data_IF_604889002250
#
_entry.id   IF_604889002250
#
_cell.length_a   1.000
_cell.length_b   1.000
_cell.length_c   1.000
_cell.angle_alpha   90.00
_cell.angle_beta   90.00
_cell.angle_gamma   90.00
#
_symmetry.space_group_name_H-M   'P 1'
#
loop_
_entity.id
_entity.type
_entity.pdbx_description
1 polymer ?
#
# COMPACT_ATOMS: atom_id res chain seq x y z
N UNK A 1 -5.95 -22.63 -15.63
CA UNK A 1 -5.53 -21.63 -14.84
C UNK A 1 -5.90 -20.50 -14.57
N UNK A 2 -6.68 -20.33 -13.80
CA UNK A 2 -7.37 -18.68 -13.43
C UNK A 2 -6.20 -17.84 -13.45
N UNK A 3 -6.04 -16.95 -13.64
CA UNK A 3 -4.63 -15.66 -13.50
C UNK A 3 -4.71 -15.21 -12.77
N UNK A 4 -5.99 -15.46 -11.53
CA UNK A 4 -5.50 -14.57 -10.62
C UNK A 4 -5.82 -15.37 -9.28
N UNK A 5 -5.30 -16.63 -9.05
CA UNK A 5 -5.75 -17.82 -8.12
C UNK A 5 -5.00 -17.04 -6.53
N UNK A 6 -5.72 -16.64 -5.84
CA UNK A 6 -5.37 -16.66 -4.43
C UNK A 6 -6.04 -17.51 -3.56
N UNK A 7 -7.39 -18.40 -4.16
CA UNK A 7 -7.55 -19.61 -3.67
C UNK A 7 -7.15 -20.42 -2.14
N UNK A 8 -6.94 -20.45 -0.95
CA UNK A 8 -6.63 -20.48 0.13
C UNK A 8 -5.21 -20.03 0.28
N UNK A 9 -4.94 -19.09 -0.08
CA UNK A 9 -3.52 -18.31 0.01
C UNK A 9 -3.74 -17.52 1.59
N UNK A 10 -2.89 -17.37 2.37
CA UNK A 10 -2.81 -16.50 3.31
C UNK A 10 -2.17 -15.19 3.17
N UNK A 11 -3.29 -13.96 3.49
CA UNK A 11 -2.85 -12.84 2.96
C UNK A 11 -2.75 -11.90 4.14
N UNK A 12 -1.76 -11.41 4.58
CA UNK A 12 -1.67 -10.30 5.11
C UNK A 12 -1.64 -8.37 4.90
N UNK A 13 -2.05 -8.16 5.22
CA UNK A 13 -2.61 -6.16 4.87
C UNK A 13 -2.57 -5.52 5.84
N UNK A 14 -0.70 -4.98 5.89
CA UNK A 14 -0.54 -4.09 7.10
C UNK A 14 -0.98 -2.76 6.04
N UNK A 15 -2.43 -1.94 6.90
CA UNK A 15 -3.30 -1.03 6.28
C UNK A 15 -4.21 -0.93 5.51
N UNK A 16 -5.08 -2.32 5.95
CA UNK A 16 -5.98 -2.91 5.12
C UNK A 16 -6.92 -2.58 5.41
N UNK A 17 -7.12 -1.48 6.15
CA UNK A 17 -8.20 -1.22 7.05
C UNK A 17 -9.17 0.01 6.39
N UNK A 18 -8.29 0.37 5.36
CA UNK A 18 -9.20 1.80 4.71
C UNK A 18 -8.25 2.02 3.29
N UNK A 19 -9.50 2.76 2.63
CA UNK A 19 -8.39 3.26 0.98
C UNK A 19 -8.26 1.67 0.28
N UNK A 20 -7.07 1.73 -0.43
CA UNK A 20 -6.44 0.81 -1.05
C UNK A 20 -6.30 -0.11 -0.37
N UNK A 21 -5.56 -0.39 1.30
CA UNK A 21 -5.32 -1.92 1.46
C UNK A 21 -6.92 -2.64 2.03
N UNK A 22 -7.59 -1.62 2.32
CA UNK A 22 -9.40 -2.80 2.64
C UNK A 22 -9.78 -3.03 1.07
N UNK A 23 -9.64 -2.45 -0.02
CA UNK A 23 -10.11 -2.60 -1.27
C UNK A 23 -9.20 -4.03 -1.91
N UNK A 24 -7.91 -4.05 -1.35
CA UNK A 24 -7.08 -5.54 -1.63
C UNK A 24 -7.63 -5.98 -0.73
N UNK A 25 -7.83 -6.18 0.33
CA UNK A 25 -8.47 -7.11 1.48
C UNK A 25 -9.92 -7.43 0.52
N UNK A 26 -10.69 -6.58 0.37
CA UNK A 26 -11.90 -7.57 -0.34
C UNK A 26 -12.11 -8.15 -1.13
N UNK A 27 -11.22 -7.76 -2.70
CA UNK A 27 -10.45 -8.29 -3.59
C UNK A 27 -10.55 -9.47 -3.59
N UNK A 28 -9.21 -9.51 -2.39
CA UNK A 28 -8.25 -11.16 -2.25
C UNK A 28 -9.39 -12.00 -1.74
N UNK A 29 -10.05 -11.55 -0.83
CA UNK A 29 -10.85 -12.56 -0.24
C UNK A 29 -12.40 -13.18 -1.11
N UNK A 30 -12.56 -12.24 -2.32
CA UNK A 30 -13.43 -12.39 -3.17
C UNK A 30 -13.12 -13.44 -3.85
N UNK A 31 -11.41 -13.61 -3.97
CA UNK A 31 -10.74 -14.78 -4.91
C UNK A 31 -10.36 -15.59 -4.47
N UNK A 32 -11.16 -16.02 -2.79
CA UNK A 32 -10.82 -17.32 -2.15
C UNK A 32 -9.69 -17.18 -0.96
N UNK A 33 -8.99 -16.05 -0.91
CA UNK A 33 -7.94 -15.64 -0.38
C UNK A 33 -8.76 -15.93 1.31
N UNK A 34 -7.65 -16.43 2.25
CA UNK A 34 -7.72 -15.98 4.19
C UNK A 34 -6.89 -14.55 4.17
N UNK A 35 -7.63 -13.61 4.36
CA UNK A 35 -6.95 -12.58 5.21
C UNK A 35 -7.38 -12.12 5.97
N UNK A 36 -5.97 -11.21 6.38
CA UNK A 36 -5.87 -10.72 7.52
C UNK A 36 -5.78 -9.11 7.88
N UNK A 37 -6.65 -7.79 7.51
CA UNK A 37 -6.67 -6.43 7.01
C UNK A 37 -6.39 -6.06 8.69
N UNK A 38 -5.07 -5.72 8.93
CA UNK A 38 -4.67 -4.62 10.30
C UNK A 38 -4.39 -2.97 9.80
N UNK A 39 -4.64 -2.49 10.92
CA UNK A 39 -4.77 -0.51 10.75
C UNK A 39 -5.13 -0.25 12.45
N UNK A 40 -3.94 0.66 12.58
CA UNK A 40 -4.86 1.47 14.18
C UNK A 40 -5.24 2.23 14.06
N UNK A 41 -6.32 3.08 13.14
CA UNK A 41 -7.71 3.59 13.50
C UNK A 41 -8.66 2.72 14.48
N UNK A 42 -9.21 3.15 15.26
CA UNK A 42 -10.20 2.21 15.59
C UNK A 42 -11.40 2.61 14.95
N UNK A 43 -11.89 3.79 14.39
CA UNK A 43 -13.34 4.34 13.35
C UNK A 43 -13.06 2.92 12.34
N UNK A 44 -11.73 3.23 11.58
CA UNK A 44 -11.30 2.63 9.98
C UNK A 44 -11.36 0.66 10.55
N UNK A 45 -10.49 0.31 12.05
CA UNK A 45 -11.28 -1.45 11.82
C UNK A 45 -12.59 -1.41 12.24
N UNK A 46 -13.14 -0.70 12.96
CA UNK A 46 -14.65 -1.09 12.88
C UNK A 46 -15.12 -0.88 11.68
N UNK A 47 -15.21 -0.07 10.36
CA UNK A 47 -16.08 0.10 9.16
C UNK A 47 -14.77 -0.83 8.57
N UNK A 48 -14.07 -1.88 8.73
CA UNK A 48 -13.66 -2.50 7.97
C UNK A 48 -14.31 -3.86 8.50
N UNK A 49 -14.56 -3.78 9.67
CA UNK A 49 -15.58 -5.00 10.09
C UNK A 49 -17.16 -5.04 9.62
N UNK A 50 -17.47 -3.93 9.27
CA UNK A 50 -18.71 -4.14 8.85
C UNK A 50 -18.44 -4.53 7.37
N UNK A 51 -17.47 -3.86 7.28
CA UNK A 51 -17.16 -3.97 5.20
C UNK A 51 -16.57 -5.71 4.95
N UNK A 52 -16.46 -6.48 5.69
CA UNK A 52 -15.72 -7.60 6.20
C UNK A 52 -16.84 -8.66 5.88
N UNK A 53 -18.17 -8.27 6.98
CA UNK A 53 -19.02 -9.19 7.07
C UNK A 53 -18.72 -10.64 7.20
N UNK A 54 -17.92 -10.82 7.82
CA UNK A 54 -16.71 -11.98 8.54
C UNK A 54 -16.08 -12.44 7.31
N UNK A 55 -15.81 -11.97 6.31
CA UNK A 55 -15.22 -12.47 4.87
C UNK A 55 -13.45 -12.30 5.30
N UNK A 56 -13.15 -11.84 5.92
CA UNK A 56 -12.09 -11.55 6.49
C UNK A 56 -11.79 -11.20 8.03
N UNK A 57 -10.49 -11.32 8.41
CA UNK A 57 -10.23 -10.88 9.48
C UNK A 57 -9.59 -9.14 9.75
N UNK A 58 -10.09 -8.80 10.71
CA UNK A 58 -9.81 -7.59 11.06
C UNK A 58 -9.11 -7.11 12.55
N UNK A 59 -7.57 -6.58 12.03
CA UNK A 59 -6.88 -6.46 13.90
C UNK A 59 -6.50 -5.28 13.81
N UNK A 60 -5.99 -4.88 15.04
CA UNK A 60 -4.96 -3.52 15.14
C UNK A 60 -3.69 -3.64 14.99
N UNK A 61 -2.95 -3.14 14.18
CA UNK A 61 -1.55 -3.15 14.09
C UNK A 61 -1.24 -1.32 13.94
N UNK A 62 -0.37 -1.41 14.70
CA UNK A 62 0.85 -0.37 13.94
C UNK A 62 1.77 -0.61 13.64
N UNK A 63 2.23 0.05 12.53
CA UNK A 63 4.18 -0.49 11.42
C UNK A 63 4.74 0.09 12.45
N UNK A 64 4.75 1.06 13.15
CA UNK A 64 5.99 0.92 14.26
C UNK A 64 5.94 0.14 15.44
N UNK A 65 5.41 -0.09 15.48
CA UNK A 65 5.06 -1.30 17.11
C UNK A 65 5.42 -3.10 16.51
N UNK A 66 6.62 -3.54 17.18
CA UNK A 66 7.11 -4.85 16.86
C UNK A 66 6.31 -5.89 17.31
N UNK A 67 5.32 -5.84 18.80
CA UNK A 67 4.50 -6.42 19.11
C UNK A 67 3.62 -6.66 18.46
N UNK A 68 2.76 -6.06 18.27
CA UNK A 68 1.48 -5.46 17.30
C UNK A 68 1.87 -6.53 15.78
N UNK A 69 2.91 -6.13 15.16
CA UNK A 69 3.22 -7.14 13.96
C UNK A 69 2.89 -8.39 13.96
N UNK A 70 4.35 -9.03 15.50
CA UNK A 70 4.33 -10.16 15.21
C UNK A 70 3.51 -11.31 15.94
N UNK A 71 2.21 -10.17 17.11
CA UNK A 71 1.33 -11.16 17.20
C UNK A 71 0.36 -11.73 15.76
N UNK A 72 0.03 -10.23 14.63
CA UNK A 72 -0.55 -10.71 13.62
C UNK A 72 0.08 -11.60 12.91
N UNK A 73 1.47 -11.86 13.11
CA UNK A 73 1.95 -13.29 11.76
C UNK A 73 2.35 -13.95 12.51
N UNK A 74 2.32 -14.25 14.19
CA UNK A 74 1.93 -15.73 15.19
C UNK A 74 0.81 -16.30 14.84
N UNK A 75 -0.26 -15.88 14.81
CA UNK A 75 -1.51 -15.57 14.28
C UNK A 75 -1.95 -16.42 13.14
N UNK A 76 -1.56 -15.69 12.18
CA UNK A 76 -1.14 -16.54 10.48
C UNK A 76 -0.57 -17.45 10.74
N UNK A 77 0.43 -17.70 11.17
CA UNK A 77 1.45 -18.65 10.97
C UNK A 77 2.41 -18.47 9.28
N UNK A 78 2.07 -19.49 8.55
CA UNK A 78 2.71 -19.22 7.46
C UNK A 78 1.62 -18.01 6.49
N UNK A 79 2.42 -17.15 5.93
CA UNK A 79 1.90 -16.42 4.70
C UNK A 79 2.43 -16.31 3.69
N UNK A 80 1.43 -16.72 2.85
CA UNK A 80 1.83 -16.33 1.62
C UNK A 80 2.02 -15.26 0.85
N UNK A 81 1.04 -14.03 0.99
CA UNK A 81 1.73 -12.78 0.67
C UNK A 81 1.78 -11.75 1.86
N UNK A 82 2.50 -10.80 1.99
CA UNK A 82 2.35 -9.70 2.91
C UNK A 82 2.24 -8.31 2.18
N UNK A 83 1.30 -7.87 2.42
CA UNK A 83 1.19 -6.40 1.68
C UNK A 83 1.27 -5.05 2.91
N UNK A 84 1.93 -4.36 2.85
CA UNK A 84 2.08 -2.91 3.38
C UNK A 84 1.44 -1.64 2.10
N UNK A 85 -0.23 -1.13 2.99
CA UNK A 85 -0.11 -0.05 2.52
C UNK A 85 -0.72 1.14 3.43
N UNK A 86 0.08 0.97 4.20
CA UNK A 86 -0.24 2.12 5.07
C UNK A 86 0.30 3.16 5.14
N UNK A 87 -0.68 4.24 5.64
CA UNK A 87 0.07 5.79 4.84
C UNK A 87 1.28 5.75 6.21
N UNK A 88 2.20 6.27 6.02
CA UNK A 88 3.05 6.65 6.87
C UNK A 88 3.22 8.00 8.36
N UNK A 89 3.35 8.77 8.65
CA UNK A 89 3.38 9.85 8.93
C UNK A 89 2.51 10.81 8.47
N UNK A 90 2.75 12.47 8.89
CA UNK A 90 2.16 13.58 8.32
C UNK A 90 2.51 13.94 6.92
N UNK A 91 1.65 14.25 6.00
CA UNK A 91 2.35 14.83 4.61
C UNK A 91 2.18 16.03 4.76
N UNK A 92 3.35 16.75 4.30
CA UNK A 92 4.01 17.56 4.19
C UNK A 92 3.88 18.28 2.80
N UNK A 93 3.30 19.44 2.36
CA UNK A 93 3.07 19.81 0.99
C UNK A 93 3.39 21.07 1.05
N UNK A 94 4.62 21.61 0.85
CA UNK A 94 5.39 22.66 1.31
C UNK A 94 6.55 22.85 0.49
N UNK A 95 6.91 24.05 -0.21
CA UNK A 95 8.63 23.96 -0.50
C UNK A 95 9.30 23.58 0.03
N UNK A 96 10.69 23.34 -0.59
CA UNK A 96 11.19 22.37 0.39
C UNK A 96 12.30 23.81 1.33
N UNK A 97 12.59 24.62 1.23
CA UNK A 97 13.17 25.61 1.84
C UNK A 97 12.28 25.70 3.03
N UNK A 98 10.89 26.03 2.78
CA UNK A 98 9.86 25.96 4.25
C UNK A 98 9.45 24.77 5.13
N UNK A 99 9.81 23.26 4.37
CA UNK A 99 9.58 22.47 5.66
C UNK A 99 10.58 22.25 6.87
N UNK A 100 10.21 22.18 8.15
CA UNK A 100 10.78 21.48 9.04
C UNK A 100 11.81 20.42 9.08
N UNK A 101 12.42 19.89 9.82
CA UNK A 101 13.36 18.81 9.62
C UNK A 101 12.57 18.07 10.20
N UNK A 102 11.48 18.38 11.02
CA UNK A 102 10.67 17.61 11.98
C UNK A 102 9.45 17.02 11.15
N UNK A 103 8.96 17.88 9.55
CA UNK A 103 7.96 17.81 8.76
C UNK A 103 8.97 16.63 7.76
N UNK A 104 10.06 16.85 7.40
CA UNK A 104 10.46 16.22 6.81
C UNK A 104 10.83 14.62 7.00
N UNK A 105 11.51 14.63 8.44
CA UNK A 105 11.29 13.02 9.19
C UNK A 105 10.19 12.22 9.14
N UNK A 106 9.01 13.17 9.38
CA UNK A 106 7.72 12.53 9.41
C UNK A 106 7.23 11.86 8.77
N UNK A 107 7.74 12.25 7.32
CA UNK A 107 7.65 11.73 5.73
C UNK A 107 8.17 10.54 5.83
N UNK A 108 9.11 9.78 6.33
CA UNK A 108 9.70 8.81 6.15
C UNK A 108 9.15 8.07 7.62
N UNK A 109 8.52 8.01 8.34
CA UNK A 109 7.41 7.61 9.01
C UNK A 109 7.32 6.11 8.12
N UNK A 110 6.40 6.56 6.82
CA UNK A 110 6.50 5.53 5.94
C UNK A 110 7.17 4.61 6.05
N UNK A 111 8.14 4.53 4.72
CA UNK A 111 9.53 3.83 4.88
C UNK A 111 10.12 3.20 6.39
N UNK A 112 10.21 3.64 7.72
CA UNK A 112 10.66 3.01 8.55
C UNK A 112 9.07 1.85 8.77
N UNK A 113 8.06 2.47 8.69
CA UNK A 113 7.13 1.18 9.19
C UNK A 113 7.30 -0.01 7.90
N UNK A 114 7.51 0.59 6.72
CA UNK A 114 7.64 -0.77 5.71
C UNK A 114 8.53 -1.43 5.99
N UNK A 115 9.85 -1.12 6.45
CA UNK A 115 11.42 -1.97 6.59
C UNK A 115 10.96 -2.69 8.12
N UNK A 116 10.06 -2.29 9.09
CA UNK A 116 9.95 -3.17 10.33
C UNK A 116 8.27 -4.15 9.88
N UNK A 117 7.58 -4.15 8.66
CA UNK A 117 7.22 -4.31 9.01
C UNK A 117 7.43 -5.71 7.64
N UNK A 118 8.52 -5.34 6.87
CA UNK A 118 9.11 -6.57 6.33
C UNK A 118 10.50 -7.45 7.00
N UNK A 119 11.02 -6.53 7.93
CA UNK A 119 12.12 -7.37 9.05
C UNK A 119 11.28 -8.09 9.49
N UNK A 120 9.84 -7.93 10.42
CA UNK A 120 9.32 -8.96 11.62
C UNK A 120 8.39 -9.86 10.41
N UNK A 121 8.03 -9.79 9.54
CA UNK A 121 7.45 -10.64 8.47
C UNK A 121 8.17 -11.91 7.34
N UNK A 122 9.37 -11.76 7.19
CA UNK A 122 10.14 -12.41 6.40
C UNK A 122 9.98 -13.19 6.94
N UNK A 123 10.36 -14.12 7.86
CA UNK A 123 10.47 -15.38 8.34
C UNK A 123 8.87 -16.03 8.58
N UNK A 124 7.97 -15.75 8.19
CA UNK A 124 6.80 -15.66 8.06
C UNK A 124 6.61 -16.71 6.58
N UNK A 125 6.78 -15.81 5.89
CA UNK A 125 6.54 -16.03 4.40
C UNK A 125 7.06 -17.13 3.68
N UNK A 126 6.30 -17.95 3.12
CA UNK A 126 5.90 -19.15 2.58
C UNK A 126 7.39 -19.21 1.31
N UNK A 127 8.01 -20.25 0.81
CA UNK A 127 9.21 -20.06 0.37
C UNK A 127 8.65 -19.54 -1.23
N UNK A 128 7.49 -20.15 -1.72
CA UNK A 128 6.76 -19.19 -3.03
C UNK A 128 6.41 -18.36 -2.89
N UNK A 129 6.48 -16.98 -1.58
CA UNK A 129 5.67 -15.98 -0.90
C UNK A 129 6.15 -14.82 -1.60
N UNK A 130 5.21 -13.74 -1.49
CA UNK A 130 5.70 -12.23 -1.80
C UNK A 130 5.22 -11.07 -0.63
N UNK A 131 5.97 -10.02 -1.41
CA UNK A 131 5.88 -9.22 0.26
C UNK A 131 5.57 -8.02 -1.43
N UNK A 132 4.34 -7.10 -1.41
CA UNK A 132 4.18 -6.33 -2.11
C UNK A 132 3.90 -4.60 -1.32
N UNK A 133 4.86 -3.72 -1.44
CA UNK A 133 4.56 -2.66 -1.26
C UNK A 133 3.64 -1.29 -1.85
N UNK A 134 3.17 -0.17 -1.34
CA UNK A 134 2.65 0.55 -1.60
C UNK A 134 3.28 2.24 -1.59
N UNK A 135 4.23 2.66 -3.19
CA UNK A 135 4.82 3.72 -3.46
C UNK A 135 3.69 4.87 -3.37
N UNK A 136 4.00 5.67 -4.64
CA UNK A 136 2.89 6.26 -5.14
C UNK A 136 3.69 6.94 -6.45
N UNK A 137 3.20 7.45 -7.79
CA UNK A 137 3.51 8.60 -8.66
C UNK A 137 4.06 9.51 -8.37
N UNK A 138 4.29 10.85 -7.61
CA UNK A 138 5.12 11.45 -6.72
C UNK A 138 6.86 10.82 -6.79
N UNK A 139 6.64 9.61 -6.20
CA UNK A 139 8.31 9.44 -6.33
C UNK A 139 8.81 9.65 -7.69
N UNK A 140 8.43 9.56 -8.86
CA UNK A 140 9.05 9.27 -10.13
C UNK A 140 8.21 10.90 -11.30
N UNK A 141 6.90 11.45 -10.91
CA UNK A 141 6.59 12.62 -11.18
C UNK A 141 6.43 13.22 -10.00
N UNK A 142 7.92 14.23 -10.55
CA UNK A 142 8.37 15.35 -8.98
C UNK A 142 6.76 16.87 -9.59
N UNK A 143 6.68 17.19 -8.68
CA UNK A 143 5.99 18.45 -8.62
C UNK A 143 6.29 19.41 -7.33
N UNK A 144 6.28 20.90 -7.34
CA UNK A 144 6.56 21.47 -6.47
C UNK A 144 5.99 21.42 -5.16
N UNK A 145 6.55 21.45 -4.15
CA UNK A 145 6.08 21.26 -2.73
C UNK A 145 6.00 19.69 -2.46
N UNK A 146 6.09 19.09 -3.40
CA UNK A 146 6.29 17.11 -3.15
C UNK A 146 7.34 16.51 -2.71
N UNK A 147 9.01 17.08 -2.25
CA UNK A 147 9.95 16.97 -2.07
C UNK A 147 9.98 15.76 -0.85
N UNK A 148 9.23 15.92 0.34
CA UNK A 148 9.29 14.50 1.20
C UNK A 148 8.47 13.22 0.56
N UNK A 149 7.15 13.68 -0.08
CA UNK A 149 6.82 12.99 -0.70
C UNK A 149 7.47 11.86 -1.69
N UNK A 150 8.34 12.76 -2.59
CA UNK A 150 8.71 12.45 -3.90
C UNK A 150 10.55 11.10 -2.76
N UNK A 151 10.83 11.80 -2.11
CA UNK A 151 11.75 11.08 -1.65
C UNK A 151 11.43 9.90 -1.10
N UNK A 152 10.32 9.99 -0.32
CA UNK A 152 10.11 8.48 0.44
C UNK A 152 9.34 7.95 -0.15
N UNK A 153 8.58 7.61 -1.69
CA UNK A 153 7.99 7.05 -1.89
C UNK A 153 9.40 6.32 -3.53
N UNK A 154 10.70 6.96 -3.71
CA UNK A 154 11.86 6.71 -4.18
C UNK A 154 12.36 6.02 -3.41
N UNK A 155 12.30 6.16 -2.32
CA UNK A 155 13.08 4.90 -1.06
C UNK A 155 12.43 4.29 -0.89
N UNK A 156 11.09 3.86 -1.08
CA UNK A 156 10.39 2.24 -0.93
C UNK A 156 10.58 1.63 -2.10
N UNK A 157 10.61 2.64 -3.30
CA UNK A 157 11.02 1.83 -4.60
C UNK A 157 12.58 1.04 -4.72
N UNK A 158 13.24 2.14 -4.63
CA UNK A 158 14.40 1.54 -4.60
C UNK A 158 14.63 0.25 -3.16
N UNK A 159 14.15 0.14 -1.96
CA UNK A 159 14.45 -0.47 -1.33
C UNK A 159 13.75 -2.11 -1.70
N UNK A 160 12.33 -2.22 -2.46
CA UNK A 160 12.00 -3.23 -2.86
C UNK A 160 12.84 -4.00 -4.12
N UNK A 161 13.63 -3.49 -4.99
CA UNK A 161 14.30 -3.70 -5.72
C UNK A 161 15.86 -4.08 -4.34
N UNK A 162 16.38 -3.83 -3.73
CA UNK A 162 17.19 -4.24 -2.83
C UNK A 162 16.85 -5.45 -2.43
N UNK A 163 15.56 -5.63 -1.55
CA UNK A 163 14.60 -6.67 -0.59
C UNK A 163 14.58 -8.27 -1.87
N UNK A 164 14.18 -7.62 -3.32
CA UNK A 164 14.17 -8.76 -4.05
C UNK A 164 15.48 -9.47 -4.37
N UNK A 165 16.36 -8.87 -4.36
CA UNK A 165 17.72 -9.54 -4.53
C UNK A 165 17.84 -10.60 -3.16
N UNK A 166 17.74 -9.75 -1.88
CA UNK A 166 18.32 -10.11 -0.94
C UNK A 166 17.51 -11.00 0.16
N UNK A 167 16.07 -11.43 -0.58
CA UNK A 167 14.76 -12.31 0.21
C UNK A 167 14.75 -13.12 -1.13
N UNK A 168 15.30 -13.43 -2.61
CA UNK A 168 15.24 -14.33 -3.05
C UNK A 168 15.24 -15.87 -2.64
N UNK A 169 13.87 -16.73 -2.88
CA UNK A 169 13.25 -16.83 -3.82
C UNK A 169 12.04 -16.14 -3.60
N UNK A 170 11.61 -15.57 -2.52
CA UNK A 170 10.50 -13.99 -1.98
C UNK A 170 10.59 -13.03 -2.92
N UNK A 171 9.47 -13.39 -3.90
CA UNK A 171 9.12 -11.94 -4.84
C UNK A 171 8.70 -10.68 -3.71
N UNK A 172 9.43 -9.55 -4.50
CA UNK A 172 9.25 -8.71 -3.18
C UNK A 172 9.17 -7.17 -4.93
N UNK A 173 7.66 -6.80 -4.57
CA UNK A 173 7.53 -5.49 -5.68
C UNK A 173 6.74 -4.54 -4.76
N UNK A 174 6.53 -3.27 -6.09
CA UNK A 174 5.87 -2.44 -5.17
C UNK A 174 4.65 -1.90 -6.91
N UNK A 175 3.81 -1.25 -5.96
CA UNK A 175 3.01 -0.70 -6.43
C UNK A 175 2.43 0.70 -6.35
N UNK A 176 2.91 1.24 -7.18
CA UNK A 176 2.64 2.98 -7.56
C UNK A 176 1.06 3.32 -7.96
N UNK A 177 0.59 3.78 -6.97
CA UNK A 177 -0.77 4.92 -7.02
C UNK A 177 -0.59 6.10 -8.00
N UNK A 178 -1.28 6.63 -8.88
CA UNK A 178 -1.66 8.17 -9.23
C UNK A 178 -2.45 8.95 -8.17
N UNK A 179 -3.34 9.57 -8.70
CA UNK A 179 -4.13 10.50 -7.70
C UNK A 179 -5.38 9.34 -7.60
N UNK A 180 -5.62 8.78 -6.87
CA UNK A 180 -6.62 8.42 -6.25
C UNK A 180 -7.69 8.36 -5.76
N UNK A 181 -9.04 8.66 -5.95
CA UNK A 181 -10.15 8.94 -5.00
C UNK A 181 -10.38 7.72 -4.06
N UNK A 182 -9.89 8.62 -2.54
CA UNK A 182 -10.13 7.39 -1.42
C UNK A 182 -10.77 8.55 -0.11
N UNK A 183 -10.90 7.90 0.76
CA UNK A 183 -11.47 8.67 1.98
C UNK A 183 -10.41 10.48 2.28
N UNK A 184 -9.66 10.05 1.59
CA UNK A 184 -8.07 11.16 2.08
C UNK A 184 -9.23 12.50 1.38
N UNK A 185 -9.70 12.17 0.75
CA UNK A 185 -10.23 13.35 0.03
C UNK A 185 -11.58 14.21 0.47
N UNK A 186 -11.93 13.11 1.38
CA UNK A 186 -13.58 13.09 2.11
C UNK A 186 -13.57 14.63 2.73
N UNK A 187 -12.81 15.50 3.42
CA UNK A 187 -12.42 16.16 4.10
C UNK A 187 -13.14 17.47 3.22
N UNK A 188 -12.66 17.59 1.83
CA UNK A 188 -13.30 18.37 1.01
C UNK A 188 -14.49 18.74 0.22
N UNK A 189 -15.34 17.49 1.08
CA UNK A 189 -16.62 18.09 1.01
C UNK A 189 -17.35 17.99 -0.50
N UNK A 190 -18.07 18.99 -1.02
CA UNK A 190 -18.77 19.55 -2.67
C UNK A 190 -17.49 20.08 -3.33
N UNK A 191 -16.38 20.04 -2.63
CA UNK A 191 -15.40 20.58 -3.49
C UNK A 191 -14.36 18.87 -4.23
N UNK A 192 -14.61 18.68 -3.88
CA UNK A 192 -13.96 16.99 -4.05
C UNK A 192 -13.66 16.71 -5.22
N UNK A 193 -14.88 16.45 -6.26
CA UNK A 193 -14.80 16.01 -7.53
C UNK A 193 -14.38 17.22 -8.32
N UNK A 194 -14.27 18.76 -8.18
CA UNK A 194 -13.40 19.87 -8.94
C UNK A 194 -12.27 19.26 -8.74
N UNK A 195 -11.78 19.68 -7.46
CA UNK A 195 -10.40 18.90 -6.64
C UNK A 195 -9.43 18.50 -7.12
N UNK A 196 -10.55 16.83 -7.45
CA UNK A 196 -9.86 15.99 -8.64
C UNK A 196 -9.68 15.87 -10.09
N UNK A 197 -10.55 16.38 -10.89
CA UNK A 197 -10.65 16.52 -11.85
C UNK A 197 -9.71 17.88 -12.17
N UNK A 198 -9.26 18.83 -11.18
CA UNK A 198 -8.09 19.64 -11.30
C UNK A 198 -6.72 19.06 -11.49
N UNK A 199 -6.73 18.20 -10.35
CA UNK A 199 -5.42 17.16 -10.27
C UNK A 199 -5.07 16.49 -11.09
N UNK A 200 -6.15 15.78 -12.16
CA UNK A 200 -5.83 14.88 -12.73
C UNK A 200 -6.26 15.48 -14.65
N UNK A 201 -5.99 16.67 -14.39
CA UNK A 201 -6.08 17.29 -15.54
C UNK A 201 -4.91 16.98 -16.98
N UNK A 202 -3.90 16.63 -15.98
CA UNK A 202 -2.94 16.73 -17.09
C UNK A 202 -2.94 15.03 -16.72
N UNK A 203 -3.12 14.31 -16.74
CA UNK A 203 -3.21 12.58 -16.89
C UNK A 203 -3.64 12.05 -18.14
N UNK A 204 -3.20 11.18 -18.75
CA UNK A 204 -3.59 10.79 -20.09
C UNK A 204 -4.53 9.98 -20.26
N UNK A 205 -5.15 9.62 -18.54
CA UNK A 205 -6.80 9.40 -18.27
C UNK A 205 -6.87 10.30 -17.07
N UNK A 206 -7.99 11.18 -17.57
CA UNK A 206 -8.34 12.55 -17.35
C UNK A 206 -9.26 12.21 -16.16
N UNK A 207 -8.75 11.29 -15.06
CA UNK A 207 -10.05 10.94 -13.80
C UNK A 207 -8.87 10.56 -12.60
N UNK A 208 -9.73 10.64 -11.57
CA UNK A 208 -9.42 9.69 -10.23
C UNK A 208 -9.34 8.53 -10.32
N UNK A 209 -8.33 7.67 -10.16
CA UNK A 209 -8.54 6.12 -10.16
C UNK A 209 -9.44 5.97 -8.85
N UNK A 210 -9.33 4.86 -8.44
CA UNK A 210 -10.37 4.64 -7.79
C UNK A 210 -9.41 3.19 -6.56
N UNK A 211 -9.78 3.01 -5.87
CA UNK A 211 -9.04 2.05 -4.68
C UNK A 211 -8.93 0.73 -4.99
N UNK A 212 -10.22 0.18 -5.81
CA UNK A 212 -10.47 -1.19 -6.48
C UNK A 212 -9.03 -1.19 -7.38
N UNK A 213 -9.16 0.17 -8.75
CA UNK A 213 -8.29 -0.28 -9.55
C UNK A 213 -6.67 -0.31 -9.07
N UNK A 214 -6.28 0.03 -8.01
CA UNK A 214 -5.25 -0.13 -7.65
C UNK A 214 -4.97 -1.73 -6.43
N UNK A 215 -6.15 -1.74 -5.79
CA UNK A 215 -5.89 -3.53 -5.63
C UNK A 215 -5.81 -4.33 -6.80
N UNK A 216 -6.37 -4.35 -7.89
CA UNK A 216 -5.87 -5.17 -8.81
C UNK A 216 -4.12 -5.01 -8.98
N UNK A 217 -4.11 -3.97 -8.89
CA UNK A 217 -2.68 -3.97 -9.59
C UNK A 217 -1.66 -4.66 -8.21
N UNK A 218 -2.04 -4.54 -7.21
CA UNK A 218 -1.61 -5.49 -5.68
C UNK A 218 -1.93 -7.04 -6.26
N UNK A 219 -3.13 -7.45 -6.55
CA UNK A 219 -3.28 -8.72 -6.49
C UNK A 219 -2.60 -9.31 -8.05
N UNK A 220 -2.42 -8.72 -9.06
CA UNK A 220 -1.29 -8.81 -10.19
C UNK A 220 0.09 -9.07 -9.24
N UNK A 221 0.58 -8.27 -8.61
CA UNK A 221 1.99 -8.57 -8.06
C UNK A 221 1.93 -9.53 -7.17
N UNK A 222 0.88 -10.00 -6.18
CA UNK A 222 0.79 -11.64 -5.48
C UNK A 222 0.82 -12.44 -6.65
N UNK A 223 -0.13 -12.57 -6.98
CA UNK A 223 -0.42 -13.86 -8.35
C UNK A 223 0.30 -14.26 -9.55
N UNK A 224 1.35 -12.77 -9.61
CA UNK A 224 2.07 -13.16 -11.09
C UNK A 224 3.38 -13.88 -10.17
N UNK A 225 3.64 -15.13 -10.74
CA UNK A 225 4.90 -15.81 -10.07
C UNK A 225 6.28 -15.35 -10.62
N UNK A 226 6.34 -14.77 -11.69
CA UNK A 226 7.27 -14.21 -12.89
C UNK A 226 7.72 -12.60 -12.59
N UNK A 227 6.79 -12.07 -11.45
CA UNK A 227 7.63 -10.55 -11.51
C UNK A 227 7.67 -10.48 -9.99
N UNK A 228 8.96 -9.79 -10.34
CA UNK A 228 9.53 -9.04 -8.81
C UNK A 228 10.69 -8.14 -8.98
N UNK A 229 11.16 -7.34 -7.82
CA UNK A 229 11.86 -5.98 -7.93
C UNK A 229 11.23 -5.23 -9.23
N UNK A 230 10.12 -4.98 -8.98
CA UNK A 230 9.54 -3.97 -9.99
C UNK A 230 8.52 -3.26 -9.50
N UNK A 231 8.34 -1.47 -10.14
CA UNK A 231 7.53 -0.89 -10.08
C UNK A 231 5.73 -1.55 -10.77
N UNK A 232 4.67 -1.78 -10.34
CA UNK A 232 3.80 -1.42 -10.75
C UNK A 232 2.58 -0.34 -10.92
N UNK A 233 2.74 0.21 -12.01
CA UNK A 233 2.30 1.74 -12.12
C UNK A 233 0.52 1.78 -12.09
N UNK A 234 -0.47 2.11 -11.72
CA UNK A 234 -1.39 2.21 -11.46
C UNK A 234 -2.07 3.53 -11.62
N UNK A 235 -1.66 4.50 -12.43
CA UNK A 235 -1.52 6.20 -12.55
C UNK A 235 -2.44 6.88 -13.36
N UNK A 236 -3.27 5.96 -14.21
CA UNK A 236 -3.73 7.19 -15.39
C UNK A 236 -2.85 7.54 -16.07
N UNK A 237 -1.54 7.06 -16.13
CA UNK A 237 -0.25 8.39 -17.02
C UNK A 237 0.06 9.09 -16.49
N UNK A 238 0.20 9.15 -15.38
CA UNK A 238 0.54 10.60 -14.56
C UNK A 238 1.77 10.37 -14.78
N UNK A 239 2.96 9.84 -15.13
CA UNK A 239 4.33 9.50 -14.74
C UNK A 239 4.73 10.14 -16.21
N UNK A 240 3.74 9.96 -17.09
CA UNK A 240 4.29 10.27 -18.54
C UNK A 240 3.70 11.34 -18.77
N UNK A 241 2.91 12.65 -17.98
CA UNK A 241 2.52 13.67 -18.68
C UNK A 241 2.83 14.77 -17.74
#
# INVERSE_FOLDING_TARGET
>A
MSVNNLSGKNIVIIGGTAGIGLATAVAASELGAKVWAAGRSQAHIEKAKEVSGGKFEVRRADTHNSEDLQAIFQEVGTIDHLVSAAVGGERTLKPFVEQTEEQFKAAYGKLWGYAKVVREGASYLSENGSITLVSGSPARKITPATSALSCVGGSVENMVRCLAVELAPIRVNVVSPGTIDTAMFDHLGDEKEERLKAMTAGHLIKRGGTSSEVAEGLIFAMSNNFVTGTTVDVDGGRILS
#
